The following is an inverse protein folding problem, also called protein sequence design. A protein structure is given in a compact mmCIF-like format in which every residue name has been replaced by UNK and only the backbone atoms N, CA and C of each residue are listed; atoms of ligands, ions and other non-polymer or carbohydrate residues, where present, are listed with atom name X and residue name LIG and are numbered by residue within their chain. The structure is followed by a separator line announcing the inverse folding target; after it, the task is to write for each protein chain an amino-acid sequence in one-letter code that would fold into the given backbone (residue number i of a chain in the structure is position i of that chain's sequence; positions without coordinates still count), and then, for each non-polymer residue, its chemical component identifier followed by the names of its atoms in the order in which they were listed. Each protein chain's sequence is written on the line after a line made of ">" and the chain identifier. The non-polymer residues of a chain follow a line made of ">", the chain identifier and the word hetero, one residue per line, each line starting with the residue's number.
data_IF_305992037839
#
_entry.id   IF_305992037839
#
_cell.length_a   1.000
_cell.length_b   1.000
_cell.length_c   1.000
_cell.angle_alpha   90.00
_cell.angle_beta   90.00
_cell.angle_gamma   90.00
#
_symmetry.space_group_name_H-M   'P 1'
#
loop_
_entity.id
_entity.type
_entity.pdbx_description
1 polymer ?
#
# COMPACT_ATOMS: atom_id res chain seq x y z
N UNK A 1 6.36 5.52 -15.50
CA UNK A 1 5.04 5.17 -15.70
C UNK A 1 4.59 4.22 -15.90
N UNK A 2 3.88 3.46 -15.19
CA UNK A 2 3.44 2.11 -15.83
C UNK A 2 2.48 1.28 -16.36
N UNK A 3 2.81 0.92 -17.49
CA UNK A 3 1.59 0.46 -18.24
C UNK A 3 1.04 -0.65 -17.86
N UNK A 4 -0.47 -1.31 -17.80
CA UNK A 4 -1.41 -2.30 -17.26
C UNK A 4 -1.27 -2.95 -18.65
N UNK A 5 -0.56 -4.20 -18.38
CA UNK A 5 -0.64 -5.20 -18.95
C UNK A 5 -1.46 -6.54 -18.89
N UNK A 6 -2.65 -6.69 -20.12
CA UNK A 6 -3.72 -7.39 -19.73
C UNK A 6 -2.76 -9.12 -20.52
N UNK A 7 -2.42 -9.43 -19.07
CA UNK A 7 -2.19 -11.07 -19.15
C UNK A 7 -2.30 -11.87 -18.22
N UNK A 8 -1.72 -13.40 -18.38
CA UNK A 8 -1.81 -13.93 -16.96
C UNK A 8 -0.27 -13.44 -16.43
N UNK A 9 -1.07 -14.40 -14.94
CA UNK A 9 0.46 -14.33 -13.85
C UNK A 9 0.07 -15.78 -13.27
N UNK A 10 1.30 -15.95 -12.77
CA UNK A 10 1.31 -17.02 -12.00
C UNK A 10 2.44 -17.34 -11.37
N UNK A 11 2.23 -17.46 -9.94
CA UNK A 11 0.94 -17.41 -9.37
C UNK A 11 0.05 -16.08 -9.58
N UNK A 12 -1.04 -16.02 -9.57
CA UNK A 12 -1.84 -14.28 -9.01
C UNK A 12 -1.80 -13.67 -7.91
N UNK A 13 -1.84 -12.76 -7.86
CA UNK A 13 -0.94 -12.01 -6.81
C UNK A 13 -2.42 -12.44 -5.80
N UNK A 14 -3.62 -12.39 -5.38
CA UNK A 14 -4.17 -12.85 -4.41
C UNK A 14 -3.66 -14.21 -4.01
N UNK A 15 -3.32 -15.06 -5.04
CA UNK A 15 -2.53 -16.94 -4.47
C UNK A 15 -1.49 -16.28 -3.52
N UNK A 16 -0.49 -15.07 -4.21
CA UNK A 16 0.50 -14.71 -3.08
C UNK A 16 0.28 -14.62 -1.71
N UNK A 17 -1.03 -13.49 -1.82
CA UNK A 17 -1.53 -12.79 -0.83
C UNK A 17 -2.41 -13.85 0.25
N UNK A 18 -2.59 -15.08 -0.67
CA UNK A 18 -3.33 -16.20 0.60
C UNK A 18 -2.38 -16.91 1.34
N UNK A 19 -1.09 -17.32 0.62
CA UNK A 19 -0.01 -17.63 1.41
C UNK A 19 0.63 -16.95 2.37
N UNK A 20 0.99 -15.45 2.34
CA UNK A 20 1.80 -14.45 2.91
C UNK A 20 0.99 -13.75 3.55
N UNK A 21 -0.55 -13.61 3.65
CA UNK A 21 -1.35 -12.81 5.19
C UNK A 21 -0.88 -12.97 6.02
N UNK A 22 -1.16 -14.54 6.57
CA UNK A 22 -1.47 -14.84 7.71
C UNK A 22 0.28 -15.32 8.41
N UNK A 23 1.11 -14.92 7.74
CA UNK A 23 2.21 -14.34 8.47
C UNK A 23 2.95 -13.23 9.09
N UNK A 24 1.77 -12.23 8.75
CA UNK A 24 2.09 -10.79 9.24
C UNK A 24 1.35 -10.59 10.56
N UNK A 25 1.79 -9.68 11.25
CA UNK A 25 0.90 -9.65 13.04
C UNK A 25 0.00 -8.98 13.20
N UNK A 26 -0.58 -8.21 11.69
CA UNK A 26 -1.96 -7.95 11.83
C UNK A 26 -3.02 -8.17 11.04
N UNK A 27 -2.28 -9.64 10.45
CA UNK A 27 -3.99 -10.30 10.05
C UNK A 27 -4.33 -11.10 11.15
N UNK A 28 -5.84 -10.74 11.11
CA UNK A 28 -6.27 -11.18 12.07
C UNK A 28 -7.20 -12.10 11.34
N UNK A 29 -7.28 -13.17 10.49
CA UNK A 29 -8.22 -14.06 10.18
C UNK A 29 -7.80 -15.33 11.27
N UNK A 30 -9.17 -16.21 11.01
CA UNK A 30 -8.89 -17.13 11.62
C UNK A 30 -9.01 -18.89 11.50
N UNK A 31 -8.58 -18.78 10.00
CA UNK A 31 -8.62 -20.12 9.49
C UNK A 31 -7.86 -19.20 7.57
N UNK A 32 -8.53 -20.24 6.68
CA UNK A 32 -7.04 -20.25 5.29
C UNK A 32 -8.04 -18.71 4.50
N UNK A 33 -6.71 -18.05 4.54
CA UNK A 33 -6.98 -16.65 3.85
C UNK A 33 -8.24 -16.73 2.76
N UNK A 34 -9.09 -16.06 1.93
CA UNK A 34 -9.70 -15.76 0.72
C UNK A 34 -9.73 -14.39 0.73
N UNK A 35 -8.46 -13.79 -0.16
CA UNK A 35 -8.54 -12.09 -0.09
C UNK A 35 -8.89 -12.33 -1.60
N UNK A 36 -10.58 -11.16 -1.65
CA UNK A 36 -10.96 -10.90 -2.80
C UNK A 36 -10.59 -8.97 -2.93
N UNK A 37 -10.04 -9.33 -4.46
CA UNK A 37 -9.53 -7.61 -4.68
C UNK A 37 -10.94 -6.78 -4.42
N UNK A 38 -10.72 -5.28 -3.28
CA UNK A 38 -11.97 -4.69 -3.06
C UNK A 38 -11.49 -3.72 -3.60
N UNK A 39 -10.20 -3.22 -4.00
CA UNK A 39 -10.12 -1.71 -4.46
C UNK A 39 -8.29 -1.39 -4.59
N UNK A 40 -8.03 0.04 -4.33
CA UNK A 40 -6.49 0.18 -4.42
C UNK A 40 -6.24 1.09 -5.51
N UNK A 41 -4.89 1.39 -5.60
CA UNK A 41 -4.70 2.56 -6.43
C UNK A 41 -2.40 1.94 -7.04
N UNK A 42 -2.80 3.08 -8.33
CA UNK A 42 -1.13 2.02 -8.17
C UNK A 42 0.20 3.81 -7.64
N UNK A 43 1.29 3.83 -7.87
CA UNK A 43 1.89 4.77 -8.37
C UNK A 43 3.38 4.71 -9.33
N UNK A 44 3.71 5.34 -9.88
CA UNK A 44 4.46 5.68 -10.80
C UNK A 44 6.05 5.67 -10.33
N UNK A 45 6.81 4.63 -10.55
CA UNK A 45 7.75 4.55 -10.23
C UNK A 45 8.66 5.61 -11.95
N UNK A 46 9.75 6.99 -11.42
CA UNK A 46 10.31 7.36 -12.66
C UNK A 46 11.43 6.97 -12.92
N UNK A 47 11.87 5.78 -12.76
CA UNK A 47 12.40 5.12 -13.55
C UNK A 47 12.13 4.16 -14.34
N UNK A 48 10.95 4.00 -13.77
CA UNK A 48 10.19 3.13 -14.98
C UNK A 48 10.38 1.18 -14.46
N UNK A 49 11.15 1.12 -13.57
CA UNK A 49 12.01 -0.39 -13.52
C UNK A 49 10.85 -0.76 -12.89
N UNK A 50 10.18 -0.46 -11.31
CA UNK A 50 9.32 -0.66 -10.24
C UNK A 50 8.12 -0.75 -10.88
N UNK A 51 6.97 -1.65 -10.46
CA UNK A 51 5.82 -1.98 -10.49
C UNK A 51 5.13 -1.40 -9.26
N UNK A 52 4.57 -0.46 -8.95
CA UNK A 52 4.21 -0.03 -7.97
C UNK A 52 2.36 0.01 -7.51
N UNK A 53 2.34 -1.16 -6.47
CA UNK A 53 0.69 -1.00 -6.10
C UNK A 53 0.39 -0.93 -4.84
N UNK A 54 -0.96 -0.23 -4.54
CA UNK A 54 -1.60 -0.15 -2.73
C UNK A 54 -2.78 -1.48 -3.01
N UNK A 55 -2.32 -2.33 -3.23
CA UNK A 55 -3.81 -3.10 -3.09
C UNK A 55 -5.04 -3.19 -1.52
N UNK A 56 -6.35 -3.14 -1.97
CA UNK A 56 -7.07 -3.16 -0.89
C UNK A 56 -7.68 -4.60 -1.19
N UNK A 57 -7.30 -5.63 -0.41
CA UNK A 57 -8.36 -6.60 -0.29
C UNK A 57 -9.07 -6.64 0.91
N UNK A 58 -10.20 -7.64 0.95
CA UNK A 58 -11.03 -7.72 1.64
C UNK A 58 -11.20 -9.45 2.34
N UNK A 59 -11.38 -10.20 3.66
CA UNK A 59 -11.27 -11.46 3.57
C UNK A 59 -11.88 -11.45 4.68
N UNK A 60 -12.78 -12.68 4.57
CA UNK A 60 -13.79 -13.26 5.22
C UNK A 60 -13.59 -14.46 6.21
N UNK A 61 -12.16 -15.16 6.23
CA UNK A 61 -11.85 -15.97 7.11
C UNK A 61 -12.01 -15.80 8.60
N UNK A 62 -12.39 -14.87 8.82
CA UNK A 62 -12.50 -14.64 10.48
C UNK A 62 -14.32 -14.26 10.72
N UNK A 63 -15.10 -13.49 12.43
CA UNK A 63 -15.96 -13.55 12.37
C UNK A 63 -16.37 -12.71 11.68
N UNK A 64 -15.63 -11.75 10.91
CA UNK A 64 -16.51 -10.26 10.12
C UNK A 64 -15.36 -10.27 8.87
N UNK A 65 -15.79 -9.54 7.94
CA UNK A 65 -14.98 -9.29 6.94
C UNK A 65 -13.93 -7.95 7.22
N UNK A 66 -12.84 -8.19 6.95
CA UNK A 66 -11.28 -7.34 7.21
C UNK A 66 -11.02 -6.52 6.10
N UNK A 67 -11.09 -5.49 6.02
CA UNK A 67 -10.42 -4.93 4.94
C UNK A 67 -8.75 -4.82 4.85
N UNK A 68 -7.87 -5.11 3.81
CA UNK A 68 -6.71 -4.88 4.58
C UNK A 68 -5.64 -3.82 2.90
N UNK A 69 -5.15 -3.31 3.98
CA UNK A 69 -3.86 -2.58 2.84
C UNK A 69 -2.91 -3.36 2.29
N UNK A 70 -2.34 -3.50 1.63
CA UNK A 70 -1.03 -4.31 1.32
C UNK A 70 -0.43 -3.44 -0.15
N UNK A 71 0.59 -2.47 0.14
CA UNK A 71 1.66 -1.71 -0.76
C UNK A 71 2.48 -3.45 -1.39
N UNK A 72 2.64 -2.95 -2.28
CA UNK A 72 3.27 -3.80 -2.86
C UNK A 72 4.05 -3.87 -4.15
N UNK A 73 5.46 -4.07 -4.30
CA UNK A 73 6.22 -3.73 -5.74
C UNK A 73 6.51 -5.07 -6.04
N UNK A 74 6.74 -4.77 -7.66
CA UNK A 74 6.91 -5.93 -8.51
C UNK A 74 8.56 -5.75 -9.32
N UNK A 75 9.26 -6.34 -9.12
CA UNK A 75 10.54 -5.99 -9.84
C UNK A 75 10.86 -7.09 -10.58
N UNK A 76 11.85 -7.01 -11.58
CA UNK A 76 12.58 -7.54 -12.15
C UNK A 76 13.70 -8.46 -12.15
N UNK A 77 13.80 -8.29 -10.58
CA UNK A 77 15.13 -9.46 -10.33
C UNK A 77 14.59 -9.28 -9.00
N UNK A 78 15.11 -9.98 -8.14
CA UNK A 78 15.73 -9.78 -7.02
C UNK A 78 16.62 -8.51 -5.97
N UNK A 79 15.37 -8.04 -5.10
CA UNK A 79 15.68 -6.77 -4.21
C UNK A 79 16.77 -7.71 -3.06
N UNK A 80 18.29 -7.39 -3.44
CA UNK A 80 19.60 -7.46 -2.40
C UNK A 80 18.75 -7.13 -0.89
N UNK A 81 18.89 -7.97 0.17
CA UNK A 81 18.47 -7.76 1.64
C UNK A 81 17.09 -7.02 1.91
N UNK A 82 16.45 -7.58 1.19
CA UNK A 82 15.01 -7.43 1.30
C UNK A 82 14.16 -9.02 1.54
N UNK A 83 14.69 -10.11 1.35
CA UNK A 83 14.29 -11.23 1.45
C UNK A 83 13.19 -11.72 2.36
N UNK A 84 13.44 -10.88 3.60
CA UNK A 84 12.50 -11.15 4.88
C UNK A 84 11.33 -10.45 4.17
N UNK A 85 10.90 -9.52 3.55
CA UNK A 85 9.90 -8.88 2.50
C UNK A 85 9.45 -9.22 1.62
N UNK A 86 9.71 -10.44 0.82
CA UNK A 86 9.35 -10.84 -0.15
C UNK A 86 8.22 -11.67 0.11
N UNK A 87 7.65 -11.60 -0.80
CA UNK A 87 5.88 -11.90 -0.48
C UNK A 87 5.56 -13.21 -1.48
N UNK A 88 6.34 -13.49 -2.33
CA UNK A 88 7.01 -14.46 -3.72
C UNK A 88 6.62 -14.18 -4.76
N UNK A 89 7.62 -15.11 -5.60
CA UNK A 89 8.02 -15.02 -7.22
C UNK A 89 6.25 -15.20 -8.06
N UNK A 90 6.41 -14.16 -8.86
CA UNK A 90 5.33 -14.90 -10.12
C UNK A 90 6.01 -14.92 -11.85
N UNK A 91 5.33 -15.73 -12.60
CA UNK A 91 5.63 -15.41 -14.40
C UNK A 91 4.60 -14.38 -14.42
N UNK A 92 5.22 -13.30 -15.33
CA UNK A 92 4.31 -12.53 -15.95
C UNK A 92 4.04 -12.96 -17.15
N UNK A 93 3.01 -12.76 -18.04
CA UNK A 93 3.07 -13.78 -19.32
C UNK A 93 3.38 -12.59 -20.29
N UNK A 94 4.39 -11.17 -20.16
CA UNK A 94 5.07 -10.30 -20.88
C UNK A 94 5.87 -9.80 -20.50
N UNK A 95 5.99 -9.71 -18.97
CA UNK A 95 7.49 -9.08 -18.36
C UNK A 95 8.35 -10.70 -17.98
N UNK A 96 7.87 -11.64 -18.33
CA UNK A 96 8.99 -12.71 -17.53
C UNK A 96 8.71 -12.89 -16.11
N UNK A 97 9.48 -13.29 -15.51
CA UNK A 97 9.52 -13.33 -13.82
C UNK A 97 9.72 -12.36 -12.87
N UNK A 98 8.79 -11.88 -12.29
CA UNK A 98 8.79 -10.87 -10.99
C UNK A 98 8.76 -11.75 -9.53
N UNK A 99 9.42 -10.68 -9.04
CA UNK A 99 9.44 -10.84 -7.21
C UNK A 99 8.73 -9.73 -6.66
N UNK A 100 7.68 -9.93 -6.06
CA UNK A 100 6.73 -9.30 -5.34
C UNK A 100 7.00 -9.22 -3.86
N UNK A 101 7.30 -8.26 -3.06
CA UNK A 101 7.85 -7.50 -1.96
C UNK A 101 6.71 -6.30 -1.14
N UNK A 102 6.24 -6.74 -0.08
CA UNK A 102 5.92 -5.96 0.69
C UNK A 102 6.71 -4.55 0.60
N UNK A 103 5.76 -3.67 -0.16
CA UNK A 103 6.13 -2.57 0.02
C UNK A 103 6.73 -1.34 0.29
N UNK A 104 6.35 -1.76 1.55
CA UNK A 104 6.90 -0.97 2.67
C UNK A 104 8.65 -1.03 3.07
N UNK A 105 9.20 -2.37 2.60
CA UNK A 105 10.42 -2.48 2.81
C UNK A 105 11.10 -2.02 1.75
N UNK A 106 10.60 -1.77 0.36
CA UNK A 106 11.02 -1.28 -0.47
C UNK A 106 11.21 0.28 -1.22
N UNK A 107 12.70 0.36 -1.18
CA UNK A 107 12.54 2.06 -1.09
C UNK A 107 12.13 2.97 -2.14
N UNK A 108 11.73 2.79 -3.50
CA UNK A 108 10.66 2.98 -4.29
C UNK A 108 9.33 3.47 -4.10
N UNK A 109 8.95 2.44 -3.49
CA UNK A 109 7.70 2.34 -2.68
C UNK A 109 7.76 3.31 -1.82
N UNK A 110 8.55 3.16 -0.65
CA UNK A 110 8.65 4.63 0.44
C UNK A 110 8.72 5.71 -0.18
N UNK A 111 9.58 5.73 -1.27
CA UNK A 111 10.24 7.50 -1.68
C UNK A 111 8.71 7.87 -2.54
N UNK A 112 7.95 7.02 -3.09
CA UNK A 112 6.71 7.12 -3.61
C UNK A 112 5.36 7.48 -2.85
N UNK A 113 5.31 7.22 -1.80
CA UNK A 113 4.43 7.22 -0.78
C UNK A 113 4.67 8.52 -0.27
N UNK A 114 5.86 8.74 0.36
CA UNK A 114 6.20 10.36 0.15
C UNK A 114 6.11 11.47 -0.65
N UNK A 115 5.82 11.38 -1.70
CA UNK A 115 5.78 11.93 -2.78
C UNK A 115 4.57 12.01 -3.01
N UNK A 116 3.84 10.99 -2.75
CA UNK A 116 2.45 11.08 -2.59
C UNK A 116 1.34 12.14 -1.53
N UNK A 117 1.96 11.93 -0.58
CA UNK A 117 1.44 12.99 0.76
C UNK A 117 1.90 14.48 0.45
N UNK A 118 2.77 14.78 0.18
CA UNK A 118 3.64 15.90 -0.31
C UNK A 118 2.51 16.82 -1.75
N UNK A 119 2.00 15.60 -2.88
CA UNK A 119 1.92 16.02 -3.82
C UNK A 119 2.86 16.20 -4.89
N UNK A 120 3.42 15.58 -4.95
CA UNK A 120 4.73 15.15 -6.18
C UNK A 120 4.24 14.25 -6.87
N UNK A 121 3.84 13.46 -6.38
CA UNK A 121 3.30 12.09 -6.76
C UNK A 121 1.75 12.22 -7.42
N UNK A 122 1.30 11.41 -7.88
CA UNK A 122 -0.11 11.39 -8.23
C UNK A 122 -0.65 10.00 -8.22
N UNK A 123 -1.52 9.51 -7.42
CA UNK A 123 -2.28 8.09 -7.51
C UNK A 123 -2.80 8.39 -8.83
N UNK A 124 -2.79 6.76 -9.42
CA UNK A 124 -2.90 6.22 -10.77
C UNK A 124 -3.74 4.92 -10.68
N UNK A 125 -4.87 5.17 -11.35
CA UNK A 125 -6.38 3.61 -11.46
C UNK A 125 -5.41 2.55 -11.96
N UNK A 126 -6.01 1.46 -10.69
CA UNK A 126 -5.46 0.27 -10.66
C UNK A 126 -5.57 -0.37 -11.79
N UNK A 127 -6.88 -0.34 -13.02
CA UNK A 127 -7.43 -0.98 -13.99
C UNK A 127 -7.44 -0.28 -15.20
N UNK A 128 -7.05 1.71 -15.48
CA UNK A 128 -7.38 1.85 -16.36
C UNK A 128 -5.52 2.97 -16.81
N UNK A 129 -5.17 2.52 -17.85
CA UNK A 129 -3.51 3.07 -17.87
C UNK A 129 -4.01 4.52 -18.16
N UNK A 130 -2.80 5.37 -17.54
CA UNK A 130 -3.04 6.82 -17.95
C UNK A 130 -3.75 7.51 -17.40
N UNK A 131 -4.83 6.95 -16.01
CA UNK A 131 -5.87 7.72 -15.76
C UNK A 131 -5.89 7.66 -14.13
N UNK A 132 -5.45 8.94 -13.87
CA UNK A 132 -5.75 9.39 -12.64
C UNK A 132 -6.60 9.15 -11.51
N UNK A 133 -6.38 8.12 -10.38
CA UNK A 133 -7.50 7.31 -9.16
C UNK A 133 -8.19 8.88 -8.52
N UNK A 134 -9.15 9.60 -8.76
CA UNK A 134 -9.29 10.98 -7.86
C UNK A 134 -10.53 10.83 -6.57
N UNK A 135 -10.61 9.28 -6.54
CA UNK A 135 -10.67 8.55 -5.12
C UNK A 135 -10.12 8.34 -4.03
N UNK A 136 -8.42 8.53 -4.54
CA UNK A 136 -8.00 8.62 -3.52
C UNK A 136 -7.18 10.18 -3.10
N UNK A 137 -7.14 10.47 -2.04
CA UNK A 137 -7.09 11.91 -1.59
C UNK A 137 -6.32 11.92 -0.47
N UNK A 138 -4.94 13.12 -0.93
CA UNK A 138 -3.82 13.23 0.49
C UNK A 138 -4.32 14.81 0.67
N UNK A 139 -3.84 14.95 1.73
CA UNK A 139 -3.25 16.40 2.78
C UNK A 139 -2.37 16.32 2.99
N UNK A 140 -1.69 17.55 3.14
CA UNK A 140 -0.39 17.53 4.33
C UNK A 140 0.09 19.46 4.03
N UNK A 141 0.22 19.48 5.71
CA UNK A 141 0.19 21.01 5.86
C UNK A 141 1.85 21.33 6.53
N UNK A 142 2.47 20.39 6.14
CA UNK A 142 3.51 20.58 7.01
C UNK A 142 4.62 21.16 6.10
N UNK A 143 6.05 21.81 6.23
CA UNK A 143 7.58 22.15 5.24
C UNK A 143 7.49 21.39 4.44
N UNK A 144 7.47 21.47 3.02
CA UNK A 144 7.92 20.36 2.09
C UNK A 144 9.30 19.49 2.48
N UNK A 145 9.22 18.35 3.14
CA UNK A 145 9.92 17.23 3.05
C UNK A 145 10.77 17.07 1.50
N UNK A 146 12.20 17.54 1.94
CA UNK A 146 13.37 17.90 1.31
C UNK A 146 13.40 16.91 0.06
N UNK A 147 13.44 17.31 -1.22
CA UNK A 147 13.74 16.75 -2.37
C UNK A 147 14.81 15.85 -2.49
N UNK A 148 14.28 13.99 -2.46
CA UNK A 148 15.40 13.32 -1.93
C UNK A 148 14.50 11.99 -1.74
N UNK A 149 15.76 10.98 -2.24
CA UNK A 149 14.57 9.70 -2.09
C UNK A 149 14.97 9.73 0.10
N UNK A 150 13.63 9.44 0.73
CA UNK A 150 13.33 9.10 1.89
C UNK A 150 13.34 7.87 1.86
N UNK A 151 15.16 7.47 2.66
CA UNK A 151 15.13 6.09 2.94
C UNK A 151 14.61 6.47 4.47
N UNK A 152 13.06 5.95 4.60
CA UNK A 152 12.22 5.74 5.97
C UNK A 152 12.25 3.62 5.85
N UNK A 153 13.31 3.99 6.87
CA UNK A 153 13.05 2.29 7.44
C UNK A 153 11.64 1.86 8.54
N UNK A 154 11.48 0.78 7.66
CA UNK A 154 10.19 0.20 8.75
C UNK A 154 10.76 -0.12 10.23
N UNK A 155 10.36 0.95 11.09
CA UNK A 155 10.53 0.65 12.84
C UNK A 155 9.38 -0.36 13.57
N UNK A 156 8.50 -0.17 12.68
CA UNK A 156 7.21 -1.48 13.92
C UNK A 156 6.84 -1.92 12.95
N UNK A 157 5.90 -2.99 12.80
CA UNK A 157 5.20 -3.37 11.91
C UNK A 157 3.78 -4.09 13.30
N UNK A 158 2.77 -3.78 13.43
CA UNK A 158 2.03 -3.80 14.31
C UNK A 158 0.92 -4.54 13.97
N UNK A 159 -0.17 -4.93 15.50
CA UNK A 159 -1.30 -5.51 15.25
C UNK A 159 -2.18 -4.93 13.69
N UNK A 160 -2.12 -3.53 13.44
CA UNK A 160 -3.00 -3.07 12.80
C UNK A 160 -2.29 -1.93 11.38
N UNK A 161 -1.17 -1.71 11.77
CA UNK A 161 0.02 -0.62 10.93
C UNK A 161 0.75 -0.53 11.01
N UNK A 162 1.95 -0.56 9.81
CA UNK A 162 3.21 -0.18 9.86
C UNK A 162 4.06 1.22 9.99
N UNK A 163 4.91 1.45 10.68
CA UNK A 163 5.31 2.64 11.52
C UNK A 163 6.34 2.85 10.00
N UNK A 164 6.99 4.24 9.42
CA UNK A 164 8.33 3.71 7.91
C UNK A 164 8.59 5.32 9.27
N UNK A 165 9.51 5.70 9.22
CA UNK A 165 10.95 6.52 10.09
C UNK A 165 11.45 7.47 9.00
N UNK A 166 11.03 8.35 8.96
CA UNK A 166 12.25 9.23 8.40
C UNK A 166 13.53 10.22 9.21
N UNK A 167 14.52 9.72 8.38
CA UNK A 167 14.99 11.11 8.89
C UNK A 167 15.47 11.84 9.84
N UNK A 168 14.59 12.88 9.38
CA UNK A 168 14.32 13.61 10.23
C UNK A 168 13.49 13.73 11.85
N UNK A 169 12.93 12.66 11.81
CA UNK A 169 12.01 12.16 13.11
C UNK A 169 10.11 11.67 12.29
N UNK A 170 10.05 12.44 11.89
CA UNK A 170 8.89 11.98 11.23
C UNK A 170 8.90 11.02 11.06
N UNK A 171 7.08 10.70 11.45
CA UNK A 171 6.53 9.23 11.37
C UNK A 171 5.57 8.85 10.13
N UNK A 172 5.27 7.93 9.49
CA UNK A 172 4.29 7.61 8.43
C UNK A 172 3.51 6.19 8.85
N UNK A 173 2.64 6.47 9.46
CA UNK A 173 1.59 5.29 9.77
C UNK A 173 0.64 4.79 8.78
N UNK A 174 1.27 3.82 7.98
CA UNK A 174 0.77 3.17 6.98
C UNK A 174 -0.51 2.42 7.68
N UNK A 175 -1.64 2.22 7.60
CA UNK A 175 -3.01 1.52 8.10
C UNK A 175 -3.04 0.04 7.27
N UNK A 176 -2.86 -0.86 8.28
CA UNK A 176 -2.71 -2.36 7.21
C UNK A 176 -4.29 -2.99 7.72
N UNK A 177 -4.65 -2.40 8.65
CA UNK A 177 -6.37 -3.07 8.99
C UNK A 177 -7.06 -2.00 8.61
N UNK A 178 -7.98 -1.54 7.52
CA UNK A 178 -8.45 -0.64 7.24
C UNK A 178 -9.93 -0.52 7.98
N UNK A 179 -10.54 0.52 8.40
CA UNK A 179 -11.34 1.01 8.96
C UNK A 179 -12.45 2.58 8.17
N UNK A 180 -13.50 1.40 7.67
CA UNK A 180 -14.52 2.60 7.16
C UNK A 180 -14.41 3.97 8.23
N UNK A 181 -14.43 5.22 7.31
CA UNK A 181 -14.70 6.35 7.97
C UNK A 181 -16.19 6.53 8.28
N UNK A 182 -16.60 6.84 9.81
CA UNK A 182 -17.72 6.85 9.94
C UNK A 182 -18.77 7.84 9.02
N UNK A 183 -18.61 8.69 8.67
CA UNK A 183 -19.06 10.05 7.83
C UNK A 183 -18.52 9.91 6.31
N UNK A 184 -17.98 8.86 5.87
CA UNK A 184 -17.50 8.11 4.75
C UNK A 184 -16.15 9.28 4.37
N UNK A 185 -15.34 10.19 4.60
CA UNK A 185 -14.49 10.98 4.91
C UNK A 185 -12.93 10.85 5.47
N UNK A 186 -12.16 9.92 4.99
CA UNK A 186 -10.81 10.21 5.36
C UNK A 186 -10.34 11.53 6.55
N UNK A 187 -10.92 11.46 7.64
CA UNK A 187 -10.50 12.80 8.31
C UNK A 187 -9.05 12.63 8.83
N UNK A 188 -8.06 13.56 8.46
CA UNK A 188 -6.94 13.26 9.64
C UNK A 188 -6.72 12.86 11.07
N UNK A 189 -6.08 12.03 11.74
CA UNK A 189 -6.12 11.82 12.81
C UNK A 189 -5.90 12.94 13.70
N UNK A 190 -5.91 13.09 15.15
CA UNK A 190 -5.51 14.31 15.63
C UNK A 190 -3.99 14.44 15.87
N UNK A 191 -3.19 15.63 15.87
CA UNK A 191 -1.98 15.21 15.98
C UNK A 191 -1.04 15.11 14.48
N UNK A 192 -1.82 14.66 13.71
CA UNK A 192 -1.32 14.24 12.10
C UNK A 192 -0.96 15.76 11.14
N UNK A 193 -0.09 15.70 10.88
CA UNK A 193 0.80 16.78 9.36
C UNK A 193 -0.19 16.27 8.26
N UNK A 194 -0.09 15.46 7.64
CA UNK A 194 -0.53 14.91 6.62
C UNK A 194 -1.05 13.32 6.50
N UNK A 195 -1.92 12.96 5.20
CA UNK A 195 -2.88 11.93 5.10
C UNK A 195 -2.91 11.47 3.70
N UNK A 196 -3.29 10.02 3.69
CA UNK A 196 -3.62 9.74 2.25
C UNK A 196 -4.57 9.13 2.81
N UNK A 197 -5.84 9.25 2.03
CA UNK A 197 -7.10 8.51 1.94
C UNK A 197 -7.48 7.71 1.06
N UNK A 198 -8.18 6.69 0.67
CA UNK A 198 -9.02 6.48 -0.38
C UNK A 198 -10.48 5.62 0.08
N UNK A 199 -10.83 4.73 -1.49
CA UNK A 199 -11.56 3.72 -1.37
C UNK A 199 -11.79 2.34 -1.79
N UNK A 200 -12.43 1.69 -0.77
CA UNK A 200 -12.72 0.21 -1.22
C UNK A 200 -14.29 -0.46 -1.40
N UNK A 201 -14.34 -1.41 -2.23
CA UNK A 201 -15.79 -1.98 -1.88
C UNK A 201 -15.92 -3.55 -1.05
N UNK A 202 -16.93 -2.66 -0.25
CA UNK A 202 -17.47 -4.31 0.65
C UNK A 202 -18.11 -5.01 0.15
N UNK A 203 -18.29 -6.44 1.00
CA UNK A 203 -18.64 -7.77 0.26
C UNK A 203 -20.43 -7.30 -0.40
N UNK A 204 -20.83 -6.40 0.12
CA UNK A 204 -22.11 -6.27 0.01
C UNK A 204 -22.57 -4.87 -1.27
N UNK A 205 -21.16 -4.61 -1.76
CA UNK A 205 -20.89 -3.48 -2.64
C UNK A 205 -20.76 -2.32 -2.44
N UNK A 206 -21.57 -2.31 -1.15
CA UNK A 206 -20.88 -0.61 -0.67
C UNK A 206 -19.69 -0.40 -1.09
N UNK A 207 -19.70 1.29 -0.97
CA UNK A 207 -18.52 1.67 -1.16
C UNK A 207 -17.84 2.66 0.06
N UNK A 208 -16.65 1.66 0.94
CA UNK A 208 -16.09 2.06 1.82
C UNK A 208 -15.28 3.38 1.62
N UNK A 209 -14.62 4.34 2.64
CA UNK A 209 -13.87 5.15 2.25
C UNK A 209 -13.17 5.48 3.80
N UNK A 210 -11.71 5.52 3.93
CA UNK A 210 -11.27 5.70 5.06
C UNK A 210 -9.34 6.09 5.05
N UNK A 211 -9.00 5.99 5.93
CA UNK A 211 -7.40 6.40 5.73
C UNK A 211 -6.64 5.29 5.25
N UNK A 212 -5.82 5.47 4.76
CA UNK A 212 -4.34 4.45 4.23
C UNK A 212 -3.34 4.69 4.94
N UNK A 213 -2.72 6.29 5.28
CA UNK A 213 -2.13 6.53 5.44
C UNK A 213 -2.06 7.72 6.38
N UNK A 214 -1.08 8.11 7.92
CA UNK A 214 -1.46 9.32 8.37
C UNK A 214 0.04 9.76 8.56
N UNK A 215 0.51 11.01 8.96
CA UNK A 215 1.76 11.62 9.06
C UNK A 215 2.06 12.22 10.24
N UNK A 216 2.71 12.19 11.04
CA UNK A 216 3.22 13.29 12.17
C UNK A 216 4.66 13.51 12.27
N UNK A 217 4.53 14.70 12.98
CA UNK A 217 5.54 15.05 12.98
C UNK A 217 6.82 14.93 13.95
N UNK A 218 6.42 14.11 14.68
CA UNK A 218 6.89 13.94 16.42
C UNK A 218 6.44 12.56 15.90
N UNK A 219 7.30 11.62 16.60
CA UNK A 219 7.27 10.13 16.38
C UNK A 219 6.19 9.69 17.51
N UNK A 220 5.03 10.52 18.23
CA UNK A 220 4.57 9.87 19.02
C UNK A 220 3.00 10.20 18.72
N UNK A 221 2.58 9.46 17.86
CA UNK A 221 0.96 9.23 17.71
C UNK A 221 0.33 7.79 18.20
#
# INVERSE_FOLDING_TARGET
>A
MAIIHHTTLKPTKLELLTAWLPTRPWYVGAGEPRPVKAGGFRLDDPEGEVGIEFMVVTDDSGPGTVGYLVPLTYRGAPLEGAEHALVGTMEHGVLGPRWAYDGCHDPVLVDRLWALIEGRAEAQAQSVTDAVDREVTRSYAGPGLGAGPVAAPVVEDSASATLLAAPDGTTLRLHRVLRPAPQGAALPPEGATGHVGGAWQLPDGARARGLFAALYADGRG
#
